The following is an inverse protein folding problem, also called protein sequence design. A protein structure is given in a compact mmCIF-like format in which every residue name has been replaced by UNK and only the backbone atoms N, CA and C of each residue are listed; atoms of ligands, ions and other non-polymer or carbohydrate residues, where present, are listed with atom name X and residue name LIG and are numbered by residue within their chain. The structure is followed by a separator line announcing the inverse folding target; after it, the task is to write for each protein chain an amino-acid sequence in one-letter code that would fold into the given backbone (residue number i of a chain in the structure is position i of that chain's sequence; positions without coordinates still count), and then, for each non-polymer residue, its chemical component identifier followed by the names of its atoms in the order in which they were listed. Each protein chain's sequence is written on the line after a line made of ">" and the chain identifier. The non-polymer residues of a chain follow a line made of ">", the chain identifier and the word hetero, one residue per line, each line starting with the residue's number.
data_IF_576968284078
#
_entry.id   IF_576968284078
#
_cell.length_a   1.000
_cell.length_b   1.000
_cell.length_c   1.000
_cell.angle_alpha   90.00
_cell.angle_beta   90.00
_cell.angle_gamma   90.00
#
_symmetry.space_group_name_H-M   'P 1'
#
loop_
_entity.id
_entity.type
_entity.pdbx_description
1 polymer ?
#
# COMPACT_ATOMS: atom_id res chain seq x y z
N UNK A 1 -6.51 -16.26 1.55
CA UNK A 1 -5.44 -17.21 1.19
C UNK A 1 -5.48 -18.15 2.26
N UNK A 2 -5.13 -19.67 1.87
CA UNK A 2 -5.30 -20.43 3.22
C UNK A 2 -3.62 -20.97 4.14
N UNK A 3 -2.79 -19.81 3.24
CA UNK A 3 -1.64 -20.12 4.47
C UNK A 3 -0.35 -21.56 3.64
N UNK A 4 -1.28 -22.28 2.73
CA UNK A 4 -0.53 -23.40 2.53
C UNK A 4 0.30 -23.15 0.99
N UNK A 5 0.04 -22.00 0.42
CA UNK A 5 0.31 -21.47 -0.76
C UNK A 5 1.31 -20.54 -1.50
N UNK A 6 1.05 -19.43 -0.03
CA UNK A 6 2.48 -18.12 -0.52
C UNK A 6 2.51 -17.67 0.75
N UNK A 7 3.78 -17.26 0.71
CA UNK A 7 3.94 -16.50 2.32
C UNK A 7 3.65 -15.09 2.36
N UNK A 8 3.66 -14.53 0.98
CA UNK A 8 3.05 -13.48 1.13
C UNK A 8 2.54 -13.26 -0.45
N UNK A 9 1.20 -12.51 -0.77
CA UNK A 9 0.96 -11.20 -2.28
C UNK A 9 1.97 -10.22 -1.95
N UNK A 10 1.77 -9.83 -3.19
CA UNK A 10 1.99 -8.24 -3.84
C UNK A 10 0.67 -7.92 -3.52
N UNK A 11 0.59 -6.31 -2.68
CA UNK A 11 -0.21 -5.88 -2.09
C UNK A 11 -0.76 -4.83 -3.06
N UNK A 12 -1.29 -5.38 -4.17
CA UNK A 12 -1.34 -4.62 -4.98
C UNK A 12 -3.13 -3.79 -5.14
N UNK A 13 -3.75 -4.08 -3.84
CA UNK A 13 -4.79 -2.99 -3.63
C UNK A 13 -4.35 -1.36 -2.87
N UNK A 14 -3.63 -2.42 -1.89
CA UNK A 14 -3.16 -1.09 -1.45
C UNK A 14 -2.31 -0.11 -2.40
N UNK A 15 -1.45 -1.04 -3.34
CA UNK A 15 -0.75 0.13 -4.19
C UNK A 15 -1.19 0.80 -5.02
N UNK A 16 -2.69 0.42 -5.42
CA UNK A 16 -3.51 1.59 -6.82
C UNK A 16 -4.09 2.20 -6.05
N UNK A 17 -4.86 2.37 -4.61
CA UNK A 17 -5.35 3.26 -3.61
C UNK A 17 -3.54 4.32 -3.52
N UNK A 18 -3.02 3.98 -3.26
CA UNK A 18 -1.43 5.15 -2.97
C UNK A 18 -1.64 5.58 -4.33
N UNK A 19 -1.79 5.00 -5.43
CA UNK A 19 -0.98 5.44 -6.92
C UNK A 19 -2.29 6.65 -7.14
N UNK A 20 -3.60 6.48 -6.97
CA UNK A 20 -4.71 6.57 -7.29
C UNK A 20 -4.96 7.96 -6.56
N UNK A 21 -4.68 8.21 -5.33
CA UNK A 21 -4.19 8.97 -4.27
C UNK A 21 -3.38 10.52 -4.57
N UNK A 22 -2.32 9.50 -5.28
CA UNK A 22 -0.81 10.31 -4.53
C UNK A 22 -0.56 10.91 -5.86
N UNK A 23 -0.64 9.89 -7.09
CA UNK A 23 0.00 10.23 -7.76
C UNK A 23 -0.73 10.65 -8.82
N UNK A 24 -2.30 10.09 -9.09
CA UNK A 24 -2.96 10.51 -10.00
C UNK A 24 -4.08 11.70 -9.80
N UNK A 25 -3.91 11.69 -8.61
CA UNK A 25 -5.09 12.92 -7.59
C UNK A 25 -6.55 12.24 -8.24
N UNK A 26 -6.72 11.04 -8.77
CA UNK A 26 -8.35 10.52 -9.02
C UNK A 26 -9.36 10.31 -7.90
N UNK A 27 -8.92 9.92 -7.18
CA UNK A 27 -9.88 9.78 -5.87
C UNK A 27 -9.93 10.87 -4.59
N UNK A 28 -10.93 10.84 -3.99
CA UNK A 28 -11.58 11.60 -3.32
C UNK A 28 -10.16 11.21 -1.98
N UNK A 29 -10.25 12.07 -0.54
CA UNK A 29 -9.77 11.51 0.70
C UNK A 29 -10.85 9.97 1.45
N UNK A 30 -11.87 10.69 1.15
CA UNK A 30 -12.96 9.28 1.86
C UNK A 30 -12.32 8.34 0.78
N UNK A 31 -12.38 8.28 -0.45
CA UNK A 31 -12.36 7.11 -1.15
C UNK A 31 -10.54 6.23 -0.92
N UNK A 32 -9.72 7.07 -0.14
CA UNK A 32 -8.32 6.87 -0.24
C UNK A 32 -8.43 5.82 1.10
N UNK A 33 -9.15 6.82 1.86
CA UNK A 33 -8.96 5.71 3.46
C UNK A 33 -10.31 4.70 3.25
N UNK A 34 -11.24 4.34 2.50
CA UNK A 34 -12.26 3.30 2.17
C UNK A 34 -11.52 2.10 1.62
N UNK A 35 -10.48 2.34 0.80
CA UNK A 35 -10.01 1.74 -0.08
C UNK A 35 -8.47 1.15 0.88
N UNK A 36 -7.40 1.33 1.79
CA UNK A 36 -6.49 1.56 2.61
C UNK A 36 -7.61 0.60 3.60
N UNK A 37 -8.87 0.97 3.78
CA UNK A 37 -9.40 -0.13 5.20
C UNK A 37 -10.00 -1.39 4.58
N UNK A 38 -10.37 -1.35 3.69
CA UNK A 38 -10.34 -2.18 2.68
C UNK A 38 -8.93 -4.17 2.26
N UNK A 39 -8.11 -2.94 2.22
CA UNK A 39 -6.99 -3.97 2.31
C UNK A 39 -6.36 -4.43 2.97
N UNK A 40 -6.63 -3.67 4.53
CA UNK A 40 -6.49 -4.32 5.95
C UNK A 40 -7.27 -5.17 6.06
N UNK A 41 -8.67 -5.28 5.80
CA UNK A 41 -9.87 -5.75 6.38
C UNK A 41 -9.93 -7.18 5.45
N UNK A 42 -9.42 -7.19 4.13
CA UNK A 42 -9.47 -8.35 3.29
C UNK A 42 -8.50 -9.72 3.42
N UNK A 43 -7.76 -9.25 4.19
CA UNK A 43 -6.73 -10.30 4.94
C UNK A 43 -6.89 -10.70 6.25
N UNK A 44 -6.36 -11.80 6.91
CA UNK A 44 -6.32 -12.04 8.55
C UNK A 44 -4.71 -11.25 8.86
N UNK A 45 -4.92 -10.79 10.37
CA UNK A 45 -3.64 -9.96 10.44
C UNK A 45 -2.54 -10.89 10.02
N UNK A 46 -2.05 -11.98 10.53
CA UNK A 46 -0.76 -12.40 10.23
C UNK A 46 -0.67 -12.38 8.89
N UNK A 47 -1.55 -12.59 8.18
CA UNK A 47 -1.04 -12.31 6.59
C UNK A 47 -0.59 -10.70 6.15
N UNK A 48 -0.94 -9.90 6.51
CA UNK A 48 -1.30 -8.56 6.15
C UNK A 48 0.03 -8.03 6.84
N UNK A 49 0.66 -8.81 7.83
CA UNK A 49 1.79 -7.83 8.68
C UNK A 49 3.43 -8.24 7.27
N UNK A 50 3.30 -9.66 6.84
CA UNK A 50 4.22 -10.09 6.05
C UNK A 50 3.67 -9.78 4.43
N UNK A 51 2.49 -8.58 4.15
CA UNK A 51 2.40 -8.28 2.89
C UNK A 51 3.72 -7.66 2.50
N UNK A 52 4.27 -8.35 1.22
CA UNK A 52 5.13 -7.32 0.34
C UNK A 52 4.01 -6.24 -0.14
N UNK A 53 4.58 -4.89 0.23
CA UNK A 53 4.06 -3.29 -0.42
C UNK A 53 5.47 -3.00 -1.19
N UNK A 54 4.91 -2.65 -2.48
CA UNK A 54 5.54 -2.22 -3.15
C UNK A 54 4.52 -0.86 -4.69
N UNK A 55 5.27 0.13 -4.69
CA UNK A 55 4.60 1.22 -5.62
C UNK A 55 5.19 0.84 -7.38
N UNK A 56 6.27 -0.18 -7.70
CA UNK A 56 6.41 -0.38 -8.94
C UNK A 56 7.17 -1.76 -8.68
N UNK A 57 6.99 -2.28 -9.65
CA UNK A 57 7.87 -3.26 -10.26
C UNK A 57 8.33 -3.36 -11.58
N UNK A 58 8.95 -4.64 -11.96
CA UNK A 58 9.31 -4.68 -13.56
C UNK A 58 8.15 -5.33 -14.32
N UNK A 59 7.56 -5.40 -14.07
CA UNK A 59 6.28 -5.43 -14.31
C UNK A 59 5.13 -4.01 -14.67
N UNK A 60 5.01 -3.13 -13.67
CA UNK A 60 4.68 -1.84 -13.51
C UNK A 60 5.14 -0.31 -14.11
N UNK A 61 4.51 0.28 -14.16
CA UNK A 61 5.08 2.13 -14.91
C UNK A 61 5.80 1.75 -13.66
N UNK A 62 6.82 2.91 -14.04
CA UNK A 62 7.61 3.44 -12.59
C UNK A 62 7.08 4.20 -11.85
N UNK A 63 6.72 4.49 -10.57
CA UNK A 63 6.26 5.76 -9.91
C UNK A 63 6.73 7.00 -10.52
N UNK A 64 7.94 7.21 -10.43
CA UNK A 64 7.93 8.31 -11.10
C UNK A 64 7.16 8.93 -12.49
N UNK A 65 7.32 8.05 -13.42
CA UNK A 65 6.56 8.33 -14.73
C UNK A 65 5.56 8.29 -14.61
N UNK A 66 4.45 7.42 -13.47
CA UNK A 66 3.29 8.35 -13.26
C UNK A 66 2.93 9.39 -12.45
N UNK A 67 4.11 9.63 -11.74
CA UNK A 67 3.89 11.32 -11.05
C UNK A 67 4.08 11.97 -12.21
N UNK A 68 4.31 12.06 -13.79
CA UNK A 68 4.53 13.13 -14.53
C UNK A 68 6.29 13.81 -14.11
N UNK A 69 7.08 13.25 -13.55
CA UNK A 69 8.56 13.54 -13.13
C UNK A 69 7.85 14.44 -11.71
N UNK A 70 6.95 14.39 -10.91
CA UNK A 70 6.76 15.32 -9.68
C UNK A 70 7.47 14.39 -8.48
N UNK A 71 8.35 14.55 -8.75
CA UNK A 71 9.72 14.41 -7.22
C UNK A 71 8.64 14.12 -5.65
N UNK A 72 7.68 15.25 -5.86
CA UNK A 72 6.91 15.66 -4.51
C UNK A 72 6.16 14.21 -4.18
N UNK A 73 5.00 14.35 -5.05
CA UNK A 73 4.30 13.22 -4.96
C UNK A 73 4.81 11.81 -4.89
N UNK A 74 5.83 11.61 -5.31
CA UNK A 74 7.07 10.21 -5.41
C UNK A 74 7.34 10.29 -4.01
N UNK A 75 7.53 10.70 -3.37
CA UNK A 75 7.86 11.17 -1.99
C UNK A 75 7.22 10.68 -0.81
N UNK A 76 5.76 11.52 -1.27
CA UNK A 76 4.57 11.31 -0.66
C UNK A 76 3.70 9.75 -0.16
N UNK A 77 4.16 9.11 -1.43
CA UNK A 77 3.53 8.10 -2.12
C UNK A 77 4.96 6.71 -1.15
N UNK A 78 5.70 6.86 -1.34
CA UNK A 78 7.13 6.25 -0.51
C UNK A 78 6.86 6.49 1.15
N UNK A 79 6.79 7.91 1.32
CA UNK A 79 6.24 8.27 2.98
C UNK A 79 5.12 7.06 3.21
N UNK A 80 4.08 7.64 3.19
CA UNK A 80 3.22 6.50 2.92
C UNK A 80 3.39 5.16 2.94
N UNK A 81 3.47 4.64 1.91
CA UNK A 81 4.14 2.78 2.11
C UNK A 81 4.84 3.11 2.89
N UNK A 82 6.10 3.78 3.45
CA UNK A 82 6.78 2.95 4.95
C UNK A 82 6.08 3.45 6.09
N UNK A 83 5.79 4.29 6.38
CA UNK A 83 4.26 4.46 7.90
C UNK A 83 3.69 3.01 7.85
N UNK A 84 3.19 2.53 6.45
CA UNK A 84 2.00 1.17 6.48
C UNK A 84 2.72 -0.10 6.78
N UNK A 85 3.86 0.03 6.86
CA UNK A 85 4.49 -1.18 7.30
C UNK A 85 5.04 -1.14 8.47
N UNK A 86 5.52 0.07 9.17
CA UNK A 86 6.37 0.42 10.56
C UNK A 86 4.74 0.34 11.45
N UNK A 87 3.81 0.82 11.43
CA UNK A 87 2.47 0.96 12.07
C UNK A 87 1.54 -0.41 12.53
N UNK A 88 2.34 -2.20 12.05
CA UNK A 88 1.69 -3.34 12.19
C UNK A 88 2.88 -3.57 13.52
N UNK A 89 4.09 -3.23 13.88
CA UNK A 89 4.61 -3.44 14.50
C UNK A 89 4.12 -2.83 16.06
N UNK A 90 3.99 -2.00 15.63
CA UNK A 90 3.72 -0.82 16.82
C UNK A 90 2.47 -1.22 17.84
N UNK A 91 0.98 -2.11 17.68
CA UNK A 91 -0.15 -2.52 17.89
C UNK A 91 0.19 -3.72 18.65
N UNK A 92 1.11 -3.96 19.69
CA UNK A 92 1.84 -4.85 20.57
C UNK A 92 1.36 -4.33 21.96
N UNK A 93 1.47 -3.46 22.09
CA UNK A 93 1.75 -2.40 23.43
C UNK A 93 0.09 -1.84 23.43
N UNK A 94 -0.75 -3.02 24.03
CA UNK A 94 -2.41 -2.09 24.45
C UNK A 94 -2.73 -3.80 25.15
N UNK A 95 -2.29 -4.39 26.21
CA UNK A 95 -2.95 -5.27 27.15
C UNK A 95 -2.68 -4.29 28.19
#
# INVERSE_FOLDING_TARGET
>A
MRGDQFDSLMNYPLTYGIIDYFALQDTTKQEFMTSVTRSYLCYPKNITEVMFNLLDSHDTARILSVCLNDKRKVKLAYLFMLTQAVLLVSTTVAK
#
